data_IF_395613995595
#
_entry.id   IF_395613995595
#
_cell.length_a   1.000
_cell.length_b   1.000
_cell.length_c   1.000
_cell.angle_alpha   90.00
_cell.angle_beta   90.00
_cell.angle_gamma   90.00
#
_symmetry.space_group_name_H-M   'P 1'
#
loop_
_entity.id
_entity.type
_entity.pdbx_description
1 polymer ?
#
# COMPACT_ATOMS: atom_id res chain seq x y z
N UNK A 1 14.16 -22.51 23.30
CA UNK A 1 13.29 -21.49 22.54
C UNK A 1 13.06 -20.24 23.41
N UNK A 2 13.56 -19.84 24.97
CA UNK A 2 13.79 -18.58 25.54
C UNK A 2 14.79 -18.21 24.56
N UNK A 3 15.89 -18.24 24.35
CA UNK A 3 17.23 -17.57 23.58
C UNK A 3 16.39 -17.16 22.10
N UNK A 4 15.92 -17.57 21.76
CA UNK A 4 15.06 -17.72 20.50
C UNK A 4 14.01 -17.01 20.33
N UNK A 5 13.60 -16.60 20.99
CA UNK A 5 12.37 -15.65 21.81
C UNK A 5 12.81 -14.80 21.98
N UNK A 6 13.96 -14.33 22.86
CA UNK A 6 14.38 -13.56 23.11
C UNK A 6 15.24 -12.37 22.26
N UNK A 7 15.56 -13.32 21.00
CA UNK A 7 16.27 -12.36 20.06
C UNK A 7 15.47 -11.97 18.55
N UNK A 8 14.27 -12.73 19.15
CA UNK A 8 13.41 -12.23 18.02
C UNK A 8 12.76 -10.94 18.54
N UNK A 9 12.07 -10.99 20.05
CA UNK A 9 11.44 -9.64 20.55
C UNK A 9 12.61 -8.74 20.38
N UNK A 10 13.98 -8.83 20.17
CA UNK A 10 14.94 -7.73 19.88
C UNK A 10 14.90 -7.13 18.78
N UNK A 11 14.70 -8.22 17.12
CA UNK A 11 14.86 -7.61 16.50
C UNK A 11 13.21 -7.51 15.66
N UNK A 12 12.09 -7.66 16.28
CA UNK A 12 10.63 -6.99 16.08
C UNK A 12 10.59 -5.63 16.35
N UNK A 13 11.55 -4.53 16.83
CA UNK A 13 11.62 -3.57 17.01
C UNK A 13 12.64 -2.85 15.88
N UNK A 14 11.72 -1.73 15.35
CA UNK A 14 12.31 -0.78 14.83
C UNK A 14 12.88 0.48 15.88
N UNK A 15 14.55 0.38 15.80
CA UNK A 15 14.76 1.58 16.31
C UNK A 15 15.15 3.26 15.46
N UNK A 16 14.68 4.11 16.02
CA UNK A 16 15.11 5.56 15.12
C UNK A 16 16.28 5.56 14.78
N UNK A 17 16.66 5.58 13.81
CA UNK A 17 17.54 6.20 12.76
C UNK A 17 18.41 7.09 13.70
N UNK A 18 20.11 6.75 13.57
CA UNK A 18 20.96 8.27 13.64
C UNK A 18 20.55 9.43 12.74
N UNK A 19 20.47 10.54 13.73
CA UNK A 19 20.06 11.59 13.06
C UNK A 19 18.77 12.14 13.15
N UNK A 20 17.47 10.90 13.08
CA UNK A 20 16.10 11.10 13.28
C UNK A 20 15.64 12.31 13.91
N UNK A 21 14.81 13.59 13.73
CA UNK A 21 14.35 14.41 14.21
C UNK A 21 13.67 15.44 13.14
N UNK A 22 12.70 16.09 14.03
CA UNK A 22 11.63 16.69 12.87
C UNK A 22 12.04 18.02 11.98
N UNK A 23 13.85 18.62 12.45
CA UNK A 23 14.53 19.39 11.32
C UNK A 23 14.83 18.59 10.64
N UNK A 24 15.41 17.50 10.11
CA UNK A 24 16.31 16.80 9.66
C UNK A 24 15.38 16.04 8.12
N UNK A 25 13.97 15.78 8.94
CA UNK A 25 12.61 15.93 7.82
C UNK A 25 12.07 17.05 7.81
N UNK A 26 12.15 18.12 8.00
CA UNK A 26 11.67 19.19 7.50
C UNK A 26 12.13 19.57 6.32
N UNK A 27 14.36 19.33 6.53
CA UNK A 27 14.93 19.84 5.29
C UNK A 27 14.78 18.63 4.31
N UNK A 28 14.38 17.67 4.53
CA UNK A 28 14.49 16.28 3.34
C UNK A 28 13.43 16.93 2.60
N UNK A 29 11.61 17.12 3.26
CA UNK A 29 10.68 17.74 2.59
C UNK A 29 10.90 18.92 2.03
N UNK A 30 11.45 20.20 2.21
CA UNK A 30 11.54 21.83 2.16
C UNK A 30 11.61 21.60 0.44
N UNK A 31 12.21 20.89 -0.16
CA UNK A 31 12.15 20.29 -2.15
C UNK A 31 10.71 19.95 -2.36
N UNK A 32 10.58 19.25 -1.71
CA UNK A 32 8.67 18.54 -1.75
C UNK A 32 7.59 19.22 -1.31
N UNK A 33 8.05 20.27 -0.73
CA UNK A 33 6.72 21.74 -0.32
C UNK A 33 5.48 21.70 -1.17
N UNK A 34 4.09 21.00 -1.25
CA UNK A 34 3.30 21.06 -2.16
C UNK A 34 3.49 21.91 -3.37
N UNK A 35 3.93 20.59 -4.38
CA UNK A 35 3.37 21.00 -5.93
C UNK A 35 2.50 21.47 -6.29
N UNK A 36 2.36 22.57 -6.42
CA UNK A 36 1.23 23.30 -7.15
C UNK A 36 -0.23 22.43 -6.94
N UNK A 37 -1.20 22.52 -6.29
CA UNK A 37 -2.20 21.74 -6.59
C UNK A 37 -2.68 21.91 -8.12
N UNK A 38 -2.33 20.44 -8.80
CA UNK A 38 -2.20 20.36 -10.01
C UNK A 38 -4.28 21.33 -10.46
N UNK A 39 -3.49 22.08 -11.32
CA UNK A 39 -4.99 23.00 -11.99
C UNK A 39 -5.39 22.30 -12.95
N UNK A 40 -6.18 21.17 -12.33
CA UNK A 40 -6.98 20.07 -12.96
C UNK A 40 -8.73 19.66 -12.27
N UNK A 41 -9.09 19.56 -13.35
CA UNK A 41 -10.87 19.22 -12.87
C UNK A 41 -10.34 17.57 -11.96
N UNK A 42 -11.42 17.40 -10.87
CA UNK A 42 -11.04 16.75 -10.00
C UNK A 42 -11.87 15.69 -10.42
N UNK A 43 -11.43 14.66 -10.60
CA UNK A 43 -12.21 13.62 -11.28
C UNK A 43 -13.65 13.55 -10.26
N UNK A 44 -14.82 12.79 -10.20
CA UNK A 44 -15.82 12.88 -9.93
C UNK A 44 -15.48 11.48 -8.90
N UNK A 45 -15.23 10.52 -9.04
CA UNK A 45 -15.02 9.26 -8.54
C UNK A 45 -13.34 8.62 -8.93
N UNK A 46 -13.10 8.00 -7.66
CA UNK A 46 -12.02 7.54 -8.01
C UNK A 46 -12.09 5.92 -7.75
N UNK A 47 -11.59 5.39 -8.72
CA UNK A 47 -11.57 3.38 -8.66
C UNK A 47 -9.94 3.10 -8.40
N UNK A 48 -9.92 2.62 -7.30
CA UNK A 48 -9.09 1.80 -7.13
C UNK A 48 -9.31 0.09 -7.06
N UNK A 49 -8.26 -0.79 -7.75
CA UNK A 49 -8.48 -1.89 -7.56
C UNK A 49 -7.09 -2.24 -7.59
N UNK A 50 -6.75 -3.16 -6.65
CA UNK A 50 -6.05 -3.89 -6.30
C UNK A 50 -5.49 -5.39 -6.59
N UNK A 51 -5.55 -5.45 -7.77
CA UNK A 51 -5.27 -6.88 -8.37
C UNK A 51 -4.38 -7.71 -7.59
N UNK A 52 -4.65 -8.70 -6.91
CA UNK A 52 -3.25 -9.62 -6.67
C UNK A 52 -2.83 -10.52 -6.68
N UNK A 53 -1.55 -10.98 -6.92
CA UNK A 53 -0.31 -12.16 -7.68
C UNK A 53 -1.05 -11.43 -9.55
N UNK A 54 -1.62 -10.27 -9.96
CA UNK A 54 -1.60 -10.02 -11.08
C UNK A 54 -0.32 -9.66 -11.77
N UNK A 55 0.68 -10.25 -12.51
CA UNK A 55 1.91 -10.29 -13.24
C UNK A 55 2.06 -10.57 -14.88
N UNK A 56 2.33 -9.18 -14.97
CA UNK A 56 3.12 -9.85 -16.84
C UNK A 56 4.51 -10.60 -16.50
N UNK A 57 4.12 -11.86 -17.21
CA UNK A 57 5.22 -12.85 -16.72
C UNK A 57 5.95 -12.66 -17.90
N UNK A 58 5.57 -12.33 -18.61
CA UNK A 58 7.12 -11.45 -20.05
C UNK A 58 8.35 -10.86 -19.01
N UNK A 59 8.42 -10.34 -18.59
CA UNK A 59 9.34 -9.96 -17.21
C UNK A 59 10.24 -10.51 -17.07
N UNK A 60 9.75 -11.94 -16.91
CA UNK A 60 10.83 -13.36 -16.69
C UNK A 60 11.50 -13.40 -17.90
N UNK A 61 11.28 -12.77 -19.44
CA UNK A 61 11.97 -13.15 -20.52
C UNK A 61 10.91 -13.98 -21.39
N UNK A 62 11.52 -14.72 -22.52
CA UNK A 62 10.55 -15.91 -23.38
C UNK A 62 9.88 -16.37 -22.04
N UNK A 63 8.34 -16.38 -22.17
CA UNK A 63 7.86 -17.50 -22.47
C UNK A 63 7.27 -18.04 -22.76
N UNK A 64 7.55 -19.58 -23.27
CA UNK A 64 6.09 -20.29 -24.18
C UNK A 64 4.97 -20.75 -24.29
N UNK A 65 3.97 -19.75 -24.29
CA UNK A 65 2.42 -19.25 -24.67
C UNK A 65 1.94 -19.73 -25.54
N UNK A 66 0.72 -20.86 -25.61
CA UNK A 66 -0.32 -20.84 -26.70
C UNK A 66 -0.79 -19.88 -27.55
N UNK A 67 -0.85 -18.55 -26.36
CA UNK A 67 -1.67 -17.37 -26.99
C UNK A 67 -1.63 -16.41 -25.59
N UNK A 68 -1.81 -15.21 -25.67
CA UNK A 68 -1.31 -14.15 -25.29
C UNK A 68 -2.74 -14.15 -24.18
N UNK A 69 -1.85 -13.77 -22.97
CA UNK A 69 -2.60 -14.26 -21.62
C UNK A 69 -2.91 -12.85 -20.97
N UNK A 70 -2.49 -11.76 -21.59
CA UNK A 70 -2.71 -10.44 -21.18
C UNK A 70 -3.78 -9.84 -22.15
N UNK A 71 -4.25 -10.01 -23.08
CA UNK A 71 -4.86 -9.34 -24.15
C UNK A 71 -5.55 -8.15 -24.22
N UNK A 72 -6.61 -8.21 -23.38
CA UNK A 72 -7.16 -7.01 -22.71
C UNK A 72 -6.23 -6.02 -22.46
N UNK A 73 -5.49 -6.12 -21.68
CA UNK A 73 -4.37 -5.39 -21.17
C UNK A 73 -3.42 -4.50 -21.59
N UNK A 74 -3.18 -5.34 -22.75
CA UNK A 74 -2.47 -4.81 -23.48
C UNK A 74 -2.64 -3.81 -24.60
N UNK A 75 -4.08 -4.01 -25.02
CA UNK A 75 -5.30 -3.52 -26.11
C UNK A 75 -5.08 -2.23 -25.62
N UNK A 76 -5.39 -2.13 -24.15
CA UNK A 76 -5.59 -0.35 -23.32
C UNK A 76 -4.76 0.58 -23.95
N UNK A 77 -5.27 1.24 -25.04
CA UNK A 77 -4.18 2.83 -25.55
C UNK A 77 -4.65 4.01 -25.10
N UNK A 78 -6.28 3.68 -24.88
CA UNK A 78 -6.72 5.58 -25.16
C UNK A 78 -7.06 5.72 -23.30
N UNK A 79 -6.53 7.00 -23.26
CA UNK A 79 -6.98 7.18 -22.65
C UNK A 79 -6.74 6.32 -20.58
N UNK A 80 -5.16 5.81 -21.03
CA UNK A 80 -4.63 4.83 -20.37
C UNK A 80 -3.05 5.34 -19.90
N UNK A 81 -2.79 5.20 -18.60
CA UNK A 81 -1.11 4.86 -18.10
C UNK A 81 -0.65 4.00 -17.90
N UNK A 82 0.33 2.77 -18.55
CA UNK A 82 0.82 1.92 -18.16
C UNK A 82 2.12 2.42 -17.21
N UNK A 83 2.45 1.18 -16.52
CA UNK A 83 3.63 1.02 -16.14
C UNK A 83 3.79 0.36 -15.25
N UNK A 84 5.33 -0.29 -14.38
CA UNK A 84 5.88 -0.89 -13.40
C UNK A 84 5.84 -0.78 -12.11
N UNK A 85 4.90 -1.23 -11.40
CA UNK A 85 5.15 -0.82 -10.03
C UNK A 85 6.25 -2.22 -9.60
N UNK A 86 6.89 -1.62 -8.52
CA UNK A 86 7.72 -2.83 -7.97
C UNK A 86 7.56 -2.73 -6.19
N UNK A 87 7.43 -3.93 -6.11
CA UNK A 87 6.81 -3.94 -4.35
C UNK A 87 7.32 -4.42 -3.44
N UNK A 88 7.98 -3.93 -2.55
CA UNK A 88 8.68 -4.28 -1.21
C UNK A 88 8.32 -5.67 -0.80
N UNK A 89 6.86 -6.51 -1.17
CA UNK A 89 6.26 -7.45 -1.05
C UNK A 89 7.31 -8.82 -1.49
N UNK A 90 7.33 -9.73 -0.70
CA UNK A 90 8.04 -10.78 -1.40
C UNK A 90 7.65 -12.12 -1.08
N UNK A 91 6.67 -12.27 -2.07
CA UNK A 91 5.76 -13.42 -2.03
C UNK A 91 4.85 -13.76 -0.99
N UNK A 92 3.40 -13.73 -1.57
CA UNK A 92 1.61 -13.41 -0.27
C UNK A 92 2.21 -11.97 0.49
N UNK A 93 1.40 -11.82 1.61
CA UNK A 93 1.38 -10.86 2.48
C UNK A 93 0.66 -9.55 1.66
N UNK A 94 -0.31 -9.74 1.24
CA UNK A 94 -1.31 -9.24 0.61
C UNK A 94 -1.16 -7.27 1.03
N UNK A 95 -1.85 -7.99 2.51
CA UNK A 95 -1.82 -6.53 3.29
C UNK A 95 -0.76 -5.32 3.30
N UNK A 96 0.94 -6.06 3.04
CA UNK A 96 1.75 -5.16 2.64
C UNK A 96 1.92 -4.36 1.66
N UNK A 97 1.58 -4.92 0.40
CA UNK A 97 1.27 -3.98 -0.94
C UNK A 97 0.02 -2.86 -0.53
N UNK A 98 -1.04 -3.68 0.20
CA UNK A 98 -2.00 -2.32 0.42
C UNK A 98 -1.52 -1.31 1.40
N UNK A 99 -0.69 -1.93 2.45
CA UNK A 99 -0.35 -0.70 2.97
C UNK A 99 0.51 -0.17 2.61
N UNK A 100 1.83 -0.34 2.07
CA UNK A 100 2.33 0.85 1.00
C UNK A 100 1.59 1.30 -0.17
N UNK A 101 0.68 1.24 -0.42
CA UNK A 101 -0.34 1.92 -1.71
C UNK A 101 -1.08 3.01 -0.67
N UNK A 102 -1.64 2.57 0.78
CA UNK A 102 -2.67 3.66 1.31
C UNK A 102 -1.79 4.56 2.11
N UNK A 103 -0.77 3.92 2.38
CA UNK A 103 0.43 5.27 3.03
C UNK A 103 1.29 5.58 3.16
N UNK A 104 2.15 5.28 1.67
CA UNK A 104 2.98 5.81 0.38
C UNK A 104 3.97 5.28 1.07
N UNK A 105 4.31 4.63 2.83
CA UNK A 105 5.46 4.03 3.31
C UNK A 105 5.28 2.96 2.77
N UNK A 106 7.15 2.41 2.66
CA UNK A 106 7.65 1.58 2.45
C UNK A 106 7.57 -0.05 3.17
N UNK A 107 7.60 -1.19 3.20
CA UNK A 107 8.09 -2.51 4.12
C UNK A 107 8.92 -2.81 3.70
N UNK A 108 10.10 -2.19 2.93
CA UNK A 108 11.37 -2.68 2.64
C UNK A 108 12.84 -2.85 3.79
N UNK A 109 12.73 -1.74 4.60
CA UNK A 109 13.46 -1.39 6.06
C UNK A 109 12.65 -2.34 6.81
N UNK A 110 11.36 -2.92 6.71
CA UNK A 110 11.37 -3.63 8.09
C UNK A 110 11.76 -4.70 8.38
N UNK A 111 11.73 -5.40 9.37
CA UNK A 111 11.99 -6.61 9.64
C UNK A 111 11.33 -7.95 8.94
N UNK A 112 12.48 -8.76 8.21
CA UNK A 112 11.79 -9.81 7.13
C UNK A 112 10.14 -10.46 7.75
N UNK A 113 9.36 -10.86 7.22
CA UNK A 113 7.96 -11.15 7.91
C UNK A 113 7.34 -10.79 8.80
N UNK A 114 7.51 -8.87 8.64
CA UNK A 114 6.90 -7.62 9.29
C UNK A 114 5.12 -7.78 9.00
N UNK A 115 3.95 -7.55 9.24
CA UNK A 115 2.97 -7.18 9.07
C UNK A 115 2.39 -5.76 9.32
N UNK A 116 2.87 -5.03 8.74
CA UNK A 116 2.23 -3.46 9.23
C UNK A 116 1.30 -3.27 9.64
N UNK A 117 0.20 -4.03 9.16
CA UNK A 117 -1.55 -3.76 9.83
C UNK A 117 -1.71 -4.13 11.13
N UNK A 118 -0.49 -5.19 11.66
CA UNK A 118 -0.87 -5.45 13.00
C UNK A 118 -0.01 -5.35 13.78
N UNK A 119 1.13 -4.11 13.20
CA UNK A 119 2.04 -3.46 14.23
C UNK A 119 2.37 -1.84 14.41
N UNK A 120 2.09 -1.43 13.34
CA UNK A 120 2.33 -0.20 13.24
C UNK A 120 1.31 0.76 12.83
N UNK A 121 -0.12 0.09 12.37
CA UNK A 121 -1.22 1.60 11.91
C UNK A 121 -1.42 1.51 13.17
N UNK A 122 -1.89 2.53 13.42
CA UNK A 122 -2.36 3.78 14.24
C UNK A 122 -3.62 4.39 13.54
N UNK A 123 -4.41 4.88 14.63
CA UNK A 123 -5.77 5.94 13.92
C UNK A 123 -5.16 7.49 13.85
N UNK A 124 -5.54 7.98 12.69
CA UNK A 124 -4.90 9.09 12.39
C UNK A 124 -3.46 9.49 11.87
N UNK A 125 -2.67 8.33 11.48
CA UNK A 125 -1.98 7.83 10.24
C UNK A 125 -1.95 8.73 9.12
N UNK A 126 -1.52 9.36 8.74
CA UNK A 126 -1.63 9.90 7.11
C UNK A 126 -1.50 8.81 6.36
N UNK A 127 -3.15 8.91 5.26
CA UNK A 127 -3.29 7.91 4.50
C UNK A 127 -3.89 8.38 3.13
N UNK A 128 -3.61 8.01 2.31
CA UNK A 128 -4.33 8.09 0.75
C UNK A 128 -6.00 8.64 1.11
N UNK A 129 -6.48 7.74 1.94
CA UNK A 129 -7.79 7.30 2.65
C UNK A 129 -8.62 8.65 3.09
N UNK A 130 -7.43 9.23 3.81
CA UNK A 130 -7.63 9.97 4.53
C UNK A 130 -7.53 11.84 3.67
N UNK A 131 -6.36 11.92 2.67
CA UNK A 131 -6.52 13.02 1.94
C UNK A 131 -7.48 12.49 1.14
N UNK A 132 -8.39 11.46 0.60
CA UNK A 132 -9.51 11.54 -0.38
C UNK A 132 -10.85 12.54 0.53
N UNK A 133 -10.86 11.81 1.92
CA UNK A 133 -11.73 12.55 2.69
C UNK A 133 -11.77 13.96 2.90
N UNK A 134 -10.52 14.34 2.76
CA UNK A 134 -10.26 16.02 3.58
C UNK A 134 -10.37 16.43 1.90
N UNK A 135 -10.21 16.26 0.44
CA UNK A 135 -11.28 16.63 -0.34
C UNK A 135 -12.82 16.25 -0.75
N UNK A 136 -13.20 15.84 0.20
CA UNK A 136 -14.82 15.50 0.34
C UNK A 136 -15.16 14.60 -0.36
N UNK A 137 -14.21 13.59 -0.43
CA UNK A 137 -14.93 11.67 -1.28
C UNK A 137 -15.38 11.43 -0.05
N UNK A 138 -16.83 10.48 -0.41
CA UNK A 138 -16.74 9.35 0.51
C UNK A 138 -16.05 8.35 -0.23
N UNK A 139 -15.38 7.54 1.73
CA UNK A 139 -14.37 6.75 0.98
C UNK A 139 -14.76 5.29 1.04
N UNK A 140 -14.63 4.27 0.48
CA UNK A 140 -15.49 3.08 0.57
C UNK A 140 -14.37 1.78 0.43
N UNK A 141 -14.01 0.63 1.35
CA UNK A 141 -13.56 -0.44 1.15
C UNK A 141 -14.26 -1.49 0.43
N UNK A 142 -13.83 -2.67 -0.58
CA UNK A 142 -14.58 -3.55 -0.67
C UNK A 142 -13.45 -4.47 -0.53
N UNK A 143 -13.50 -6.11 0.46
CA UNK A 143 -12.34 -6.79 0.14
C UNK A 143 -13.07 -7.91 -0.13
N UNK A 144 -12.94 -9.00 -1.26
CA UNK A 144 -13.88 -10.01 -1.66
C UNK A 144 -13.35 -10.84 -1.04
N UNK A 145 -13.47 -11.23 0.60
CA UNK A 145 -12.73 -12.10 1.63
C UNK A 145 -13.28 -11.94 2.69
N UNK A 146 -13.27 -13.05 3.70
CA UNK A 146 -13.46 -12.67 5.10
C UNK A 146 -12.17 -12.00 5.85
N UNK A 147 -13.49 -10.65 6.57
CA UNK A 147 -12.93 -9.75 7.57
C UNK A 147 -11.52 -10.33 8.23
N UNK A 148 -11.54 -11.88 8.90
CA UNK A 148 -10.58 -11.97 9.64
C UNK A 148 -9.17 -12.04 8.69
N UNK A 149 -8.65 -11.76 7.71
CA UNK A 149 -7.53 -11.35 7.42
C UNK A 149 -6.64 -10.53 7.94
N UNK A 150 -5.31 -10.47 8.36
CA UNK A 150 -4.91 -9.08 8.32
C UNK A 150 -4.92 -8.15 9.45
N UNK A 151 -6.17 -8.32 10.17
CA UNK A 151 -6.87 -6.75 10.81
C UNK A 151 -7.70 -6.09 9.94
N UNK A 152 -8.03 -6.27 8.69
CA UNK A 152 -8.53 -5.16 8.02
C UNK A 152 -9.28 -4.81 8.46
N UNK A 153 -10.45 -5.17 9.21
CA UNK A 153 -11.90 -4.37 9.88
C UNK A 153 -11.57 -3.38 10.52
N UNK A 154 -10.34 -3.31 11.71
CA UNK A 154 -9.56 -2.79 12.83
C UNK A 154 -9.05 -1.33 11.70
N UNK A 155 -7.51 -2.11 10.70
CA UNK A 155 -6.91 -0.96 9.99
C UNK A 155 -7.89 -0.23 9.46
N UNK A 156 -8.39 -0.77 8.78
CA UNK A 156 -9.35 0.12 8.10
C UNK A 156 -10.44 1.14 8.48
N UNK A 157 -10.87 0.75 9.33
CA UNK A 157 -11.73 2.04 10.65
C UNK A 157 -10.53 2.98 11.05
N UNK A 158 -9.00 2.65 11.27
CA UNK A 158 -7.97 3.39 11.95
C UNK A 158 -7.52 4.35 10.71
N UNK A 159 -7.66 4.05 9.10
CA UNK A 159 -7.23 4.70 7.67
C UNK A 159 -8.76 5.73 7.58
N UNK A 160 -9.95 5.47 8.59
CA UNK A 160 -10.74 6.10 8.32
C UNK A 160 -11.77 6.24 7.32
N UNK A 161 -11.78 4.56 6.51
CA UNK A 161 -12.91 4.58 5.45
C UNK A 161 -14.07 4.68 6.10
N UNK A 162 -15.00 5.25 5.23
CA UNK A 162 -16.69 5.63 5.19
C UNK A 162 -18.01 4.47 5.59
N UNK A 163 -17.35 3.31 4.50
CA UNK A 163 -17.74 2.57 4.01
C UNK A 163 -17.21 1.12 3.88
N UNK A 164 -16.71 0.03 4.72
CA UNK A 164 -16.25 -1.25 4.44
C UNK A 164 -16.90 -2.31 4.32
N UNK A 165 -16.86 -3.34 3.04
CA UNK A 165 -17.46 -4.05 3.07
C UNK A 165 -16.09 -5.69 2.90
N UNK A 166 -17.27 -6.62 3.27
CA UNK A 166 -16.70 -8.06 3.31
C UNK A 166 -17.24 -8.99 2.83
N UNK A 167 -17.06 -10.19 2.11
CA UNK A 167 -17.60 -11.48 1.82
C UNK A 167 -18.03 -12.29 3.22
N UNK A 168 -18.88 -12.48 3.12
CA UNK A 168 -19.44 -12.61 4.79
C UNK A 168 -19.36 -14.42 4.98
#
# INVERSE_FOLDING_TARGET
>A
FLLNFSVCLRYSRVSEPDGYSQEALDGLTEGYAAGAAAQGTRPENLIVIMNESFSDLSVLGEVPVSEDFLPFFRSLSENTVKGTAYASVFGGTTANSEYEFLTGNTTAFLPAGTVPYQMYVSSGDPTLVGQMAALGYRTVAAHPYRSSGWSRPSVYQDFGFDEVSFEG
#
